data_IF_238744211866
#
_entry.id   IF_238744211866
#
_cell.length_a   1.000
_cell.length_b   1.000
_cell.length_c   1.000
_cell.angle_alpha   90.00
_cell.angle_beta   90.00
_cell.angle_gamma   90.00
#
_symmetry.space_group_name_H-M   'P 1'
#
loop_
_entity.id
_entity.type
_entity.pdbx_description
1 polymer ?
#
# COMPACT_ATOMS: atom_id res chain seq x y z
N UNK A 1 3.02 12.93 -25.30
CA UNK A 1 3.67 12.18 -24.91
C UNK A 1 3.25 10.81 -24.53
N UNK A 2 3.17 10.13 -25.14
CA UNK A 2 2.25 8.22 -24.92
C UNK A 2 3.11 7.93 -24.68
N UNK A 3 4.70 8.00 -24.86
CA UNK A 3 5.57 6.61 -24.30
C UNK A 3 5.92 7.11 -22.74
N UNK A 4 5.62 8.44 -22.80
CA UNK A 4 5.63 8.13 -21.18
C UNK A 4 4.85 7.65 -19.81
N UNK A 5 3.53 7.68 -20.60
CA UNK A 5 2.43 6.91 -19.69
C UNK A 5 2.55 5.72 -19.60
N UNK A 6 3.74 4.90 -20.37
CA UNK A 6 3.76 3.52 -20.10
C UNK A 6 5.36 3.42 -19.45
N UNK A 7 6.11 4.70 -18.97
CA UNK A 7 7.27 4.53 -18.07
C UNK A 7 7.28 4.21 -16.67
N UNK A 8 5.52 3.84 -16.17
CA UNK A 8 5.45 4.02 -14.77
C UNK A 8 4.10 5.31 -14.27
N UNK A 9 4.53 5.56 -13.13
CA UNK A 9 3.61 6.21 -12.71
C UNK A 9 3.95 6.86 -11.41
N UNK A 10 4.15 8.05 -10.58
CA UNK A 10 4.30 8.85 -9.46
C UNK A 10 2.85 7.78 -8.25
N UNK A 11 4.08 7.78 -7.43
CA UNK A 11 3.45 7.09 -6.63
C UNK A 11 2.17 7.77 -6.07
N UNK A 12 2.16 8.89 -5.92
CA UNK A 12 0.62 9.72 -5.66
C UNK A 12 -0.34 9.43 -6.21
N UNK A 13 -0.07 9.30 -7.51
CA UNK A 13 -1.43 8.67 -8.79
C UNK A 13 -1.86 7.72 -7.89
N UNK A 14 -0.70 6.55 -8.25
CA UNK A 14 -0.88 5.24 -7.67
C UNK A 14 -1.90 4.93 -6.75
N UNK A 15 -1.68 5.61 -5.63
CA UNK A 15 -1.99 5.72 -4.30
C UNK A 15 -3.35 6.65 -4.61
N UNK A 16 -3.71 7.32 -5.01
CA UNK A 16 -4.89 7.69 -5.05
C UNK A 16 -5.89 7.05 -5.65
N UNK A 17 -5.45 6.35 -7.38
CA UNK A 17 -6.27 5.64 -7.84
C UNK A 17 -6.90 4.60 -7.03
N UNK A 18 -5.46 3.52 -6.11
CA UNK A 18 -5.89 2.49 -5.59
C UNK A 18 -6.70 2.61 -4.51
N UNK A 19 -7.21 3.71 -3.74
CA UNK A 19 -7.97 4.11 -2.63
C UNK A 19 -8.88 4.94 -2.92
N UNK A 20 -9.37 5.55 -4.32
CA UNK A 20 -10.29 6.39 -3.90
C UNK A 20 -11.43 5.83 -4.29
N UNK A 21 -11.69 4.46 -4.46
CA UNK A 21 -13.28 3.78 -4.03
C UNK A 21 -13.48 3.73 -2.51
N UNK A 22 -12.74 3.97 -1.65
CA UNK A 22 -12.55 4.11 -0.21
C UNK A 22 -12.43 5.48 0.49
N UNK A 23 -12.24 6.69 -0.22
CA UNK A 23 -11.64 7.46 0.38
C UNK A 23 -12.95 8.33 0.64
N UNK A 24 -14.30 8.21 0.59
CA UNK A 24 -14.93 8.64 1.25
C UNK A 24 -14.91 8.88 2.57
N UNK A 25 -15.69 10.47 3.00
CA UNK A 25 -15.59 10.74 4.74
C UNK A 25 -14.03 10.98 4.66
N UNK A 26 -13.39 11.23 4.25
CA UNK A 26 -11.63 11.17 4.64
C UNK A 26 -11.41 10.34 5.76
N UNK A 27 -11.39 9.39 5.61
CA UNK A 27 -11.37 8.06 6.36
C UNK A 27 -9.64 7.65 5.88
N UNK A 28 -9.27 8.19 4.69
CA UNK A 28 -8.35 6.94 4.50
C UNK A 28 -7.28 8.68 3.82
N UNK A 29 -6.38 8.63 3.86
CA UNK A 29 -4.98 9.88 3.87
C UNK A 29 -3.88 9.39 3.34
N UNK A 30 -3.41 9.23 2.09
CA UNK A 30 -2.31 8.78 1.57
C UNK A 30 -1.03 10.01 1.84
N UNK A 31 -0.12 10.59 1.96
CA UNK A 31 1.10 11.23 1.69
C UNK A 31 2.43 10.63 2.18
N UNK A 32 3.12 11.31 0.81
CA UNK A 32 4.59 11.09 0.65
C UNK A 32 5.11 12.03 -0.14
N UNK A 33 6.39 12.11 -0.38
CA UNK A 33 7.14 12.74 -1.20
C UNK A 33 6.61 12.12 -3.15
N UNK A 34 6.62 12.89 -3.90
CA UNK A 34 6.21 12.02 -5.48
C UNK A 34 7.80 11.19 -6.03
N UNK A 35 7.62 9.96 -6.17
CA UNK A 35 8.57 9.13 -6.20
C UNK A 35 7.69 8.37 -7.73
N UNK A 36 8.94 8.32 -8.44
CA UNK A 36 8.49 7.43 -10.11
C UNK A 36 8.87 6.36 -9.22
N UNK A 37 7.91 5.51 -9.93
CA UNK A 37 7.90 4.29 -10.23
C UNK A 37 7.67 3.19 -11.90
N UNK A 38 8.89 2.32 -11.96
CA UNK A 38 8.75 1.83 -12.71
C UNK A 38 7.66 0.71 -12.94
N UNK A 39 6.55 0.38 -14.42
CA UNK A 39 6.00 -0.19 -14.76
C UNK A 39 5.09 -1.23 -13.70
N UNK A 40 6.55 -2.25 -13.52
CA UNK A 40 6.27 -3.16 -12.56
C UNK A 40 5.88 -3.22 -11.00
N UNK A 41 6.49 -1.95 -10.33
CA UNK A 41 6.31 -1.47 -9.21
C UNK A 41 5.33 -0.69 -9.15
N UNK A 42 4.41 0.11 -9.93
CA UNK A 42 3.57 0.54 -10.38
C UNK A 42 2.42 -0.57 -10.51
N UNK A 43 2.58 -1.68 -10.88
CA UNK A 43 1.16 -2.82 -11.27
C UNK A 43 1.29 -3.62 -9.30
N UNK A 44 2.23 -3.66 -8.99
CA UNK A 44 2.70 -4.27 -7.76
C UNK A 44 1.95 -3.50 -6.44
N UNK A 45 2.14 -2.46 -6.03
CA UNK A 45 1.99 -1.40 -5.60
C UNK A 45 0.75 -1.08 -5.92
N UNK A 46 0.06 -0.93 -6.90
CA UNK A 46 -1.75 -0.62 -7.15
C UNK A 46 -2.40 -2.08 -6.48
N UNK A 47 -1.67 -2.98 -6.90
CA UNK A 47 -2.30 -4.35 -6.35
C UNK A 47 -2.56 -4.67 -4.88
N UNK A 48 -1.20 -4.14 -4.58
CA UNK A 48 -1.30 -4.50 -2.63
C UNK A 48 -2.05 -3.42 -1.88
N UNK A 49 -2.07 -1.70 -2.51
CA UNK A 49 -2.45 -1.22 -2.18
C UNK A 49 -4.51 -1.70 -2.40
N UNK A 50 -4.72 -1.69 -3.30
CA UNK A 50 -6.24 -2.69 -3.82
C UNK A 50 -6.41 -3.95 -2.48
N UNK A 51 -5.46 -4.56 -2.40
CA UNK A 51 -6.02 -5.09 -1.11
C UNK A 51 -6.21 -4.86 0.02
N UNK A 52 -5.29 -4.49 0.19
CA UNK A 52 -5.16 -4.08 1.36
C UNK A 52 -6.50 -2.95 2.04
N UNK A 53 -6.74 -2.17 1.12
CA UNK A 53 -8.48 -1.34 1.22
C UNK A 53 -9.60 -2.34 1.62
N UNK A 54 -9.21 -3.28 0.51
CA UNK A 54 -10.37 -4.07 0.32
C UNK A 54 -10.58 -4.86 1.54
N UNK A 55 -9.65 -5.04 2.15
CA UNK A 55 -9.51 -6.23 3.52
C UNK A 55 -10.19 -5.14 4.68
N UNK A 56 -9.13 -3.77 4.35
CA UNK A 56 -9.80 -2.53 5.89
C UNK A 56 -11.32 -2.61 5.42
N UNK A 57 -12.19 -2.67 4.31
CA UNK A 57 -13.40 -2.42 4.00
C UNK A 57 -13.94 -3.38 4.73
N UNK A 58 -13.36 -4.77 4.16
CA UNK A 58 -14.22 -6.23 4.71
C UNK A 58 -14.34 -6.02 6.34
N UNK A 59 -13.13 -5.73 6.56
CA UNK A 59 -12.88 -6.76 7.85
C UNK A 59 -11.95 -6.36 8.83
N UNK A 60 -11.54 -5.09 8.15
CA UNK A 60 -11.13 -3.89 9.35
C UNK A 60 -11.02 -3.07 9.99
N UNK A 61 -10.53 -2.01 9.71
CA UNK A 61 -10.77 -0.36 9.98
C UNK A 61 -11.74 0.33 9.44
N UNK A 62 -11.96 -0.15 8.24
CA UNK A 62 -12.93 0.52 7.46
C UNK A 62 -14.15 -0.14 7.19
N UNK A 63 -14.54 -1.11 8.10
CA UNK A 63 -15.53 -1.39 8.13
C UNK A 63 -16.58 -0.96 9.04
N UNK A 64 -15.91 -0.14 9.85
CA UNK A 64 -16.56 0.29 10.72
C UNK A 64 -16.54 1.98 10.61
N UNK A 65 -17.68 2.42 11.40
CA UNK A 65 -17.90 3.81 10.58
C UNK A 65 -16.58 5.21 11.10
N UNK A 66 -16.13 4.51 12.39
CA UNK A 66 -14.93 5.32 12.90
C UNK A 66 -13.61 5.19 12.63
N UNK A 67 -13.50 4.02 11.66
CA UNK A 67 -12.17 3.70 11.39
C UNK A 67 -11.76 4.32 10.45
N UNK A 68 -10.15 4.26 10.11
CA UNK A 68 -9.51 5.17 9.86
C UNK A 68 -8.42 4.42 8.78
N UNK A 69 -7.66 4.64 7.48
CA UNK A 69 -6.29 4.18 7.31
C UNK A 69 -5.38 5.43 7.14
N UNK A 70 -4.22 5.06 7.40
CA UNK A 70 -3.30 6.40 7.40
C UNK A 70 -2.02 5.79 6.44
N UNK A 71 -2.06 5.79 4.92
CA UNK A 71 -0.47 5.22 3.94
C UNK A 71 0.37 6.06 4.23
N UNK A 72 1.24 6.15 4.65
CA UNK A 72 2.70 7.06 4.34
C UNK A 72 4.11 6.46 4.08
N UNK A 73 4.74 6.87 3.26
CA UNK A 73 5.78 7.08 2.69
C UNK A 73 7.04 7.91 2.70
N UNK A 74 8.08 7.46 2.84
CA UNK A 74 9.57 7.83 2.42
C UNK A 74 10.54 7.57 2.00
N UNK A 75 11.21 8.65 1.28
CA UNK A 75 12.37 7.96 0.20
C UNK A 75 13.43 7.91 1.12
N UNK A 76 14.27 6.72 1.07
CA UNK A 76 15.59 6.62 1.90
C UNK A 76 16.23 5.91 0.92
N UNK A 77 17.53 6.72 0.04
CA UNK A 77 17.72 5.79 -1.20
C UNK A 77 18.82 5.04 -0.21
N UNK A 78 18.93 3.48 -0.84
CA UNK A 78 18.32 3.52 -2.26
C UNK A 78 17.17 2.93 -2.20
N UNK A 79 16.36 3.02 -1.07
CA UNK A 79 14.78 2.43 -0.96
C UNK A 79 13.48 3.56 -0.85
N UNK A 80 12.50 2.96 -1.18
CA UNK A 80 11.27 3.35 -0.53
C UNK A 80 10.72 2.40 0.39
N UNK A 81 10.29 3.26 1.27
CA UNK A 81 9.59 2.44 2.73
C UNK A 81 7.89 2.77 2.85
N UNK A 82 7.31 2.28 2.68
CA UNK A 82 5.99 3.24 2.93
C UNK A 82 5.24 2.24 3.89
N UNK A 83 4.36 3.06 4.86
CA UNK A 83 3.52 2.25 5.85
C UNK A 83 2.22 2.49 5.96
N UNK A 84 1.53 1.36 5.93
CA UNK A 84 -0.27 1.50 6.06
C UNK A 84 -0.86 0.63 7.33
N UNK A 85 -1.47 2.15 8.31
CA UNK A 85 -2.04 1.82 9.07
C UNK A 85 -2.93 1.88 9.43
N UNK A 86 -3.73 0.44 10.13
CA UNK A 86 -5.32 1.41 10.24
C UNK A 86 -5.58 1.10 11.59
N UNK A 87 -6.56 1.92 12.03
CA UNK A 87 -7.42 2.33 13.25
C UNK A 87 -8.55 2.50 13.31
N UNK A 88 -9.19 2.96 14.81
CA UNK A 88 -10.36 2.84 15.02
C UNK A 88 -11.91 1.99 14.21
N UNK A 89 -11.17 0.65 14.09
CA UNK A 89 -11.94 0.25 13.70
C UNK A 89 -12.48 -1.37 14.92
N UNK A 90 -12.94 -2.33 14.41
CA UNK A 90 -12.97 -3.52 15.27
C UNK A 90 -11.87 -4.25 15.29
N UNK A 91 -11.72 -4.63 16.41
CA UNK A 91 -10.60 -5.45 17.48
C UNK A 91 -9.81 -6.44 16.08
N UNK A 92 -8.95 -6.42 16.15
CA UNK A 92 -8.33 -7.46 14.61
C UNK A 92 -7.45 -8.60 15.57
N UNK A 93 -7.66 -9.26 14.98
CA UNK A 93 -7.43 -10.59 15.50
C UNK A 93 -6.47 -11.62 13.84
N UNK A 94 -5.55 -12.18 14.52
CA UNK A 94 -4.99 -12.72 12.98
C UNK A 94 -5.59 -13.80 12.82
N UNK A 95 -5.75 -13.56 11.19
CA UNK A 95 -6.76 -14.48 10.77
C UNK A 95 -6.00 -16.14 10.67
N UNK A 96 -6.97 -17.10 10.90
CA UNK A 96 -6.47 -18.16 11.12
C UNK A 96 -5.82 -18.99 9.88
N UNK A 97 -6.40 -18.33 8.77
CA UNK A 97 -5.15 -18.99 7.51
C UNK A 97 -5.47 -17.20 6.96
N UNK A 98 -4.20 -17.42 6.04
CA UNK A 98 -3.71 -16.00 5.00
C UNK A 98 -4.43 -16.38 4.05
N UNK A 99 -4.88 -15.23 4.13
CA UNK A 99 -5.74 -15.19 2.29
C UNK A 99 -5.00 -15.04 1.20
N UNK A 100 -5.50 -15.04 -0.08
CA UNK A 100 -4.66 -14.78 -1.47
C UNK A 100 -3.97 -13.58 -1.59
N UNK A 101 -4.92 -12.71 -0.56
CA UNK A 101 -3.92 -11.20 -0.42
C UNK A 101 -3.02 -11.27 0.18
N UNK A 102 -3.10 -11.31 1.34
CA UNK A 102 -2.16 -11.11 2.44
C UNK A 102 -0.58 -12.07 1.80
N UNK A 103 -0.71 -13.01 1.54
CA UNK A 103 -0.03 -13.77 0.51
C UNK A 103 0.85 -13.29 -0.76
N UNK A 104 -0.09 -12.14 -1.58
CA UNK A 104 0.80 -11.78 -2.47
C UNK A 104 1.35 -10.13 -1.98
N UNK A 105 0.73 -9.89 -0.93
CA UNK A 105 1.40 -8.86 -0.51
C UNK A 105 2.97 -9.25 0.53
N UNK A 106 3.03 -10.19 1.22
CA UNK A 106 4.24 -10.80 1.85
C UNK A 106 5.13 -11.35 0.37
N UNK A 107 4.78 -12.04 -0.34
CA UNK A 107 5.47 -12.97 -1.16
C UNK A 107 5.99 -12.29 -2.61
N UNK A 108 4.59 -11.36 -2.96
CA UNK A 108 4.69 -11.23 -4.48
C UNK A 108 5.79 -9.71 -4.85
N UNK A 109 5.04 -8.91 -3.72
CA UNK A 109 5.53 -7.82 -3.53
C UNK A 109 7.41 -7.37 -3.23
N UNK A 110 7.83 -8.81 -2.71
CA UNK A 110 9.13 -8.82 -2.49
C UNK A 110 10.05 -9.21 -3.80
N UNK A 111 9.32 -9.51 -4.45
CA UNK A 111 9.86 -10.55 -5.82
C UNK A 111 9.76 -9.16 -6.84
N UNK A 112 9.05 -8.45 -6.90
CA UNK A 112 8.52 -7.03 -7.73
C UNK A 112 8.89 -6.12 -7.56
N UNK A 113 9.07 -5.95 -6.01
CA UNK A 113 10.06 -4.80 -5.51
C UNK A 113 11.19 -4.73 -5.42
N UNK A 114 12.02 -5.91 -5.31
CA UNK A 114 13.21 -5.54 -4.66
C UNK A 114 12.81 -5.50 -3.35
N UNK A 115 12.54 -6.21 -2.41
CA UNK A 115 12.47 -5.37 -1.25
C UNK A 115 11.76 -6.42 -0.47
N UNK A 116 10.91 -6.25 0.53
CA UNK A 116 10.11 -6.66 1.66
C UNK A 116 8.85 -6.37 1.68
N UNK A 117 7.53 -6.97 2.35
CA UNK A 117 6.47 -6.45 2.94
C UNK A 117 6.45 -7.52 3.88
N UNK A 118 5.65 -7.20 4.92
CA UNK A 118 5.15 -8.03 6.11
C UNK A 118 3.85 -6.87 6.83
N UNK A 119 2.94 -7.83 7.28
CA UNK A 119 1.89 -7.43 7.49
C UNK A 119 1.20 -7.80 9.38
N UNK A 120 1.39 -7.07 9.92
CA UNK A 120 1.08 -6.92 11.47
C UNK A 120 -0.28 -7.12 11.73
N UNK A 121 -1.06 -7.81 12.54
CA UNK A 121 -2.57 -8.23 12.67
C UNK A 121 -2.45 -7.87 14.19
N UNK A 122 -2.12 -6.26 14.91
CA UNK A 122 -2.60 -5.91 15.89
C UNK A 122 -4.21 -5.73 16.53
N UNK A 123 -4.12 -5.58 17.63
CA UNK A 123 -5.67 -5.58 18.38
C UNK A 123 -6.04 -4.07 17.99
N UNK A 124 -5.21 -3.03 17.83
CA UNK A 124 -5.60 -1.68 17.52
C UNK A 124 -5.90 -1.28 16.01
N UNK A 125 -5.39 -2.61 15.04
CA UNK A 125 -5.71 -2.53 13.52
C UNK A 125 -4.53 -3.20 12.86
N UNK A 126 -4.62 -3.12 11.51
CA UNK A 126 -3.74 -3.65 10.94
C UNK A 126 -2.24 -2.62 10.19
N UNK A 127 -1.21 -3.55 10.55
CA UNK A 127 -0.20 -2.29 10.13
C UNK A 127 0.66 -3.00 9.22
N UNK A 128 1.44 -2.57 7.59
CA UNK A 128 1.50 -3.07 6.69
C UNK A 128 2.85 -2.23 6.82
N UNK A 129 4.29 -2.69 6.11
CA UNK A 129 5.00 -2.02 6.09
C UNK A 129 6.32 -2.85 4.58
N UNK A 130 6.14 -1.88 4.03
CA UNK A 130 6.34 -2.28 2.59
C UNK A 130 8.08 -1.51 2.39
N UNK A 131 9.10 -2.33 1.95
CA UNK A 131 10.04 -1.80 1.34
C UNK A 131 10.67 -2.45 0.30
N UNK A 132 11.10 -1.46 -0.69
CA UNK A 132 10.75 -1.13 -2.31
C UNK A 132 12.88 -0.74 -2.56
N UNK A 133 13.01 -1.03 -3.92
CA UNK A 133 14.42 -0.49 -4.10
C UNK A 133 13.45 0.18 -5.18
N UNK A 134 14.43 1.63 -5.48
CA UNK A 134 14.10 2.67 -6.01
C UNK A 134 15.00 2.26 -7.12
N UNK A 135 15.21 1.90 -8.01
CA UNK A 135 15.60 1.95 -9.24
C UNK A 135 16.57 3.31 -9.47
N UNK A 136 17.57 4.03 -9.66
CA UNK A 136 18.09 4.83 -10.15
C UNK A 136 17.90 5.42 -11.62
N UNK A 137 17.61 4.41 -12.45
CA UNK A 137 17.10 4.87 -13.91
C UNK A 137 16.58 5.77 -13.88
N UNK A 138 14.90 5.13 -12.60
CA UNK A 138 13.66 5.85 -13.15
C UNK A 138 13.87 7.48 -12.03
N UNK A 139 14.92 7.23 -11.52
CA UNK A 139 14.82 8.52 -10.47
C UNK A 139 15.49 9.36 -11.38
N UNK A 140 16.35 9.42 -12.29
CA UNK A 140 17.21 10.30 -13.45
C UNK A 140 16.36 10.70 -14.22
#
# INVERSE_FOLDING_TARGET
>A
MTGEAWEGAGLREVARRALLPFAEGGRVLAEGPQVRLGPRATLALSMALHELATNAAKHGALSAPGGRVRLGWSLEPPGLRLLWQESGGPPVAAPRRRGFGTRLIERGLGGELGGRAAIEFRPEGVVCRIEAAVESGEAA
#
